data_IF_328478749939
#
_entry.id   IF_328478749939
#
_cell.length_a   1.000
_cell.length_b   1.000
_cell.length_c   1.000
_cell.angle_alpha   90.00
_cell.angle_beta   90.00
_cell.angle_gamma   90.00
#
_symmetry.space_group_name_H-M   'P 1'
#
loop_
_entity.id
_entity.type
_entity.pdbx_description
1 polymer ?
#
# COMPACT_ATOMS: atom_id res chain seq x y z
N UNK A 1 -18.43 -29.46 19.60
CA UNK A 1 -17.86 -27.96 19.56
C UNK A 1 -16.86 -28.28 18.15
N UNK A 2 -16.58 -28.04 17.22
CA UNK A 2 -15.39 -28.36 16.31
C UNK A 2 -14.03 -27.83 17.17
N UNK A 3 -12.79 -27.81 16.96
CA UNK A 3 -11.67 -27.42 17.62
C UNK A 3 -11.69 -26.30 16.75
N UNK A 4 -12.16 -26.03 15.30
CA UNK A 4 -12.06 -24.97 14.68
C UNK A 4 -12.76 -23.79 15.19
N UNK A 5 -13.97 -24.09 16.28
CA UNK A 5 -14.49 -22.84 16.37
C UNK A 5 -13.57 -22.23 17.58
N UNK A 6 -13.17 -23.20 18.78
CA UNK A 6 -11.92 -22.65 19.56
C UNK A 6 -11.29 -21.87 19.20
N UNK A 7 -10.54 -22.50 18.63
CA UNK A 7 -9.45 -21.65 17.54
C UNK A 7 -9.76 -19.97 17.02
N UNK A 8 -10.66 -20.03 16.30
CA UNK A 8 -11.45 -19.16 15.63
C UNK A 8 -11.62 -17.87 17.15
N UNK A 9 -12.58 -18.78 18.10
CA UNK A 9 -12.62 -17.52 18.94
C UNK A 9 -11.67 -17.31 19.71
N UNK A 10 -10.33 -17.68 20.53
CA UNK A 10 -9.23 -17.08 20.76
C UNK A 10 -8.37 -16.21 19.53
N UNK A 11 -8.86 -16.14 18.47
CA UNK A 11 -8.29 -15.37 17.67
C UNK A 11 -9.11 -14.14 17.78
N UNK A 12 -10.12 -14.22 17.33
CA UNK A 12 -11.25 -13.33 17.36
C UNK A 12 -11.28 -12.06 18.71
N UNK A 13 -11.56 -13.09 19.48
CA UNK A 13 -10.76 -11.96 20.90
C UNK A 13 -9.94 -11.90 21.38
N UNK A 14 -8.59 -11.99 20.32
CA UNK A 14 -7.42 -11.53 20.85
C UNK A 14 -7.47 -10.12 20.97
N UNK A 15 -6.72 -9.21 21.85
CA UNK A 15 -6.37 -7.88 22.16
C UNK A 15 -5.82 -7.10 20.97
N UNK A 16 -5.21 -8.19 20.30
CA UNK A 16 -4.22 -7.64 18.85
C UNK A 16 -5.03 -7.44 17.99
N UNK A 17 -6.17 -8.83 18.06
CA UNK A 17 -7.77 -8.62 16.66
C UNK A 17 -8.53 -7.71 16.75
N UNK A 18 -9.03 -7.42 18.31
CA UNK A 18 -9.99 -5.95 18.59
C UNK A 18 -9.36 -4.65 18.33
N UNK A 19 -7.78 -4.74 18.46
CA UNK A 19 -7.34 -3.15 18.26
C UNK A 19 -7.32 -3.03 16.66
N UNK A 20 -7.42 -4.31 16.07
CA UNK A 20 -7.42 -4.02 14.28
C UNK A 20 -8.87 -4.21 13.65
N UNK A 21 -9.49 -5.03 14.29
CA UNK A 21 -11.25 -4.79 13.65
C UNK A 21 -11.78 -4.62 14.61
N UNK A 22 -12.01 -3.20 14.84
CA UNK A 22 -12.84 -2.24 15.91
C UNK A 22 -14.43 -2.49 15.50
N UNK A 23 -14.44 -2.59 14.74
CA UNK A 23 -15.95 -2.45 14.71
C UNK A 23 -16.97 -3.84 14.11
N UNK A 24 -18.01 -4.16 14.66
CA UNK A 24 -18.69 -5.34 14.42
C UNK A 24 -19.13 -5.36 12.84
N UNK A 25 -19.75 -6.40 12.10
CA UNK A 25 -20.24 -6.76 11.08
C UNK A 25 -21.60 -6.81 10.65
N UNK A 26 -21.88 -5.33 12.00
CA UNK A 26 -23.27 -5.52 11.12
C UNK A 26 -24.20 -4.51 9.92
N UNK A 27 -24.48 -4.84 8.85
CA UNK A 27 -24.40 -4.61 7.49
C UNK A 27 -25.35 -3.23 7.68
N UNK A 28 -24.95 -2.26 8.39
CA UNK A 28 -25.64 -0.84 8.31
C UNK A 28 -24.75 0.08 7.34
N UNK A 29 -25.40 1.64 6.95
CA UNK A 29 -24.54 2.13 6.30
C UNK A 29 -23.38 3.01 7.33
N UNK A 30 -24.12 3.15 8.50
CA UNK A 30 -23.36 3.87 9.23
C UNK A 30 -22.11 2.97 9.53
N UNK A 31 -21.89 1.86 10.00
CA UNK A 31 -21.05 0.90 11.08
C UNK A 31 -20.40 0.80 9.24
N UNK A 32 -20.48 0.71 7.89
CA UNK A 32 -19.82 0.37 7.17
C UNK A 32 -18.72 1.39 6.58
N UNK A 33 -18.80 3.17 6.75
CA UNK A 33 -18.09 3.40 6.93
C UNK A 33 -17.27 3.54 8.25
N UNK A 34 -17.55 3.36 9.15
CA UNK A 34 -16.70 3.48 10.45
C UNK A 34 -15.88 2.24 10.56
N UNK A 35 -16.21 1.14 9.30
CA UNK A 35 -15.31 -0.13 9.08
C UNK A 35 -14.27 0.19 8.56
N UNK A 36 -14.31 1.42 6.85
CA UNK A 36 -13.40 1.50 6.23
C UNK A 36 -12.59 3.01 6.98
N UNK A 37 -13.14 3.45 7.61
CA UNK A 37 -12.61 4.89 8.31
C UNK A 37 -11.76 4.33 9.68
N UNK A 38 -12.11 3.45 10.58
CA UNK A 38 -11.63 2.89 11.70
C UNK A 38 -9.92 1.96 11.70
N UNK A 39 -9.96 1.02 10.58
CA UNK A 39 -9.28 0.80 10.05
C UNK A 39 -8.16 1.93 9.56
N UNK A 40 -6.82 1.14 9.51
CA UNK A 40 -5.46 2.07 9.03
C UNK A 40 -5.43 2.31 7.52
N UNK A 41 -5.60 1.00 7.03
CA UNK A 41 -5.25 0.56 6.08
C UNK A 41 -6.62 0.87 4.73
N UNK A 42 -7.51 1.08 5.33
CA UNK A 42 -9.02 1.39 4.79
C UNK A 42 -9.36 2.67 4.86
N UNK A 43 -9.09 3.50 6.30
CA UNK A 43 -8.92 4.74 5.56
C UNK A 43 -8.25 5.49 4.48
N UNK A 44 -7.17 5.09 3.69
CA UNK A 44 -6.81 5.02 2.51
C UNK A 44 -7.55 5.20 1.44
N UNK A 45 -8.57 4.30 1.40
CA UNK A 45 -9.47 4.12 0.34
C UNK A 45 -10.54 4.83 0.42
N UNK A 46 -11.60 5.29 -0.65
CA UNK A 46 -12.30 6.18 -0.44
C UNK A 46 -13.66 5.18 -0.09
N UNK A 47 -14.32 5.60 1.05
CA UNK A 47 -15.45 4.47 2.03
C UNK A 47 -16.79 4.83 0.97
N UNK A 48 -17.15 5.61 0.39
CA UNK A 48 -17.63 5.89 -0.92
C UNK A 48 -17.19 6.88 -2.26
N UNK A 49 -17.51 5.72 -3.31
CA UNK A 49 -17.05 6.14 -4.50
C UNK A 49 -18.53 5.92 -5.71
N UNK A 50 -18.43 7.21 -6.44
CA UNK A 50 -20.05 7.41 -7.75
C UNK A 50 -19.38 6.54 -8.18
N UNK A 51 -20.45 6.05 -8.95
CA UNK A 51 -20.44 5.07 -10.27
C UNK A 51 -19.89 5.79 -11.44
N UNK A 52 -19.97 6.81 -11.40
CA UNK A 52 -19.19 7.28 -12.91
C UNK A 52 -18.11 7.51 -12.52
N UNK A 53 -17.02 7.79 -11.39
CA UNK A 53 -16.45 7.88 -11.17
C UNK A 53 -15.08 6.95 -11.03
N UNK A 54 -15.79 5.64 -11.03
CA UNK A 54 -15.08 3.92 -11.47
C UNK A 54 -15.08 3.87 -12.86
N UNK A 55 -15.45 5.03 -13.77
CA UNK A 55 -15.22 4.02 -15.09
C UNK A 55 -13.72 4.42 -15.58
N UNK A 56 -13.04 3.64 -16.02
CA UNK A 56 -11.87 3.33 -16.23
C UNK A 56 -11.66 3.95 -17.57
N UNK A 57 -12.53 4.04 -18.34
CA UNK A 57 -12.30 4.99 -19.76
C UNK A 57 -11.83 6.51 -19.64
N UNK A 58 -12.47 7.43 -18.21
CA UNK A 58 -12.47 8.68 -18.14
C UNK A 58 -11.14 9.33 -17.44
N UNK A 59 -10.75 8.16 -16.64
CA UNK A 59 -9.39 8.63 -15.46
C UNK A 59 -8.20 7.61 -15.81
N UNK A 60 -8.34 6.19 -16.47
CA UNK A 60 -7.30 5.79 -16.85
C UNK A 60 -6.88 4.99 -15.53
N UNK A 61 -6.84 5.42 -14.42
CA UNK A 61 -6.37 5.05 -13.09
C UNK A 61 -5.32 5.73 -13.01
N UNK A 62 -4.59 6.98 -13.54
CA UNK A 62 -4.10 7.45 -13.77
C UNK A 62 -3.24 8.25 -12.27
N UNK A 63 -3.93 8.18 -11.27
CA UNK A 63 -3.27 8.28 -9.90
C UNK A 63 -2.79 7.21 -9.07
N UNK A 64 -3.46 5.44 -9.64
CA UNK A 64 -2.95 4.26 -9.60
C UNK A 64 -1.48 4.53 -10.24
N UNK A 65 -1.23 4.36 -11.98
CA UNK A 65 -0.39 4.66 -12.22
C UNK A 65 0.67 5.17 -12.05
N UNK A 66 0.15 6.60 -11.30
CA UNK A 66 1.77 7.72 -10.95
C UNK A 66 1.99 7.08 -9.56
N UNK A 67 1.20 6.35 -8.58
CA UNK A 67 2.00 5.72 -7.56
C UNK A 67 2.92 4.86 -7.45
N UNK A 68 2.38 3.85 -8.70
CA UNK A 68 2.98 2.76 -9.31
C UNK A 68 4.65 3.10 -9.49
N UNK A 69 4.56 4.18 -10.40
CA UNK A 69 5.58 4.84 -11.19
C UNK A 69 6.49 5.36 -9.91
N UNK A 70 6.35 5.64 -8.99
CA UNK A 70 6.83 6.39 -8.18
C UNK A 70 7.14 5.46 -6.95
N UNK A 71 6.29 4.38 -6.83
CA UNK A 71 7.36 3.18 -6.36
C UNK A 71 8.53 2.55 -6.72
N UNK A 72 8.48 1.65 -8.33
CA UNK A 72 10.47 1.74 -8.96
C UNK A 72 10.85 2.74 -9.02
N UNK A 73 10.53 3.82 -9.32
CA UNK A 73 11.54 5.37 -9.00
C UNK A 73 12.08 5.26 -8.00
N UNK A 74 11.54 5.12 -6.74
CA UNK A 74 11.60 5.16 -5.57
C UNK A 74 13.02 3.83 -5.13
N UNK A 75 12.61 2.32 -5.57
CA UNK A 75 13.34 1.17 -5.62
C UNK A 75 14.77 1.81 -6.74
N UNK A 76 14.05 1.69 -7.56
CA UNK A 76 15.75 2.10 -8.67
C UNK A 76 16.53 3.08 -8.32
N UNK A 77 15.79 3.74 -7.69
CA UNK A 77 16.60 5.07 -6.88
C UNK A 77 17.44 4.75 -5.73
N UNK A 78 16.85 4.07 -5.00
CA UNK A 78 17.35 3.85 -4.02
C UNK A 78 18.63 2.60 -4.08
N UNK A 79 18.59 1.73 -5.17
CA UNK A 79 19.54 0.81 -6.11
C UNK A 79 20.58 1.77 -6.52
N UNK A 80 20.23 3.22 -7.08
CA UNK A 80 21.45 3.72 -7.85
C UNK A 80 22.21 4.72 -6.54
N UNK A 81 21.58 4.68 -5.64
CA UNK A 81 22.36 5.46 -4.41
C UNK A 81 23.38 4.85 -3.58
N UNK A 82 23.56 3.36 -3.90
CA UNK A 82 24.53 2.48 -3.59
C UNK A 82 25.85 2.41 -4.44
N UNK A 83 25.98 2.94 -5.17
CA UNK A 83 26.89 2.93 -5.73
C UNK A 83 26.96 4.97 -6.80
N UNK A 84 26.13 5.28 -6.49
CA UNK A 84 26.39 6.70 -7.24
C UNK A 84 27.37 7.20 -5.90
N UNK A 85 28.16 8.29 -6.23
CA UNK A 85 28.82 9.30 -4.88
C UNK A 85 28.49 10.51 -5.51
N UNK A 86 27.73 11.46 -4.98
CA UNK A 86 27.23 12.90 -5.17
C UNK A 86 28.73 13.77 -5.13
N UNK A 87 29.89 13.44 -6.33
CA UNK A 87 30.47 14.47 -6.53
C UNK A 87 31.15 14.75 -7.58
N UNK A 88 31.16 16.19 -8.14
CA UNK A 88 31.64 16.47 -9.58
C UNK A 88 32.50 15.31 -10.02
N UNK A 89 33.55 15.12 -9.29
CA UNK A 89 34.92 14.64 -9.99
C UNK A 89 34.95 12.86 -10.42
N UNK A 90 33.68 12.30 -9.73
CA UNK A 90 33.29 10.64 -9.84
C UNK A 90 31.80 10.48 -10.82
N UNK A 91 30.97 11.49 -10.58
CA UNK A 91 29.91 11.62 -10.88
C UNK A 91 29.50 10.90 -12.50
N UNK A 92 30.71 11.24 -13.58
CA UNK A 92 30.64 10.52 -14.80
C UNK A 92 31.22 9.37 -15.24
N UNK A 93 31.86 9.06 -13.74
CA UNK A 93 32.99 7.91 -14.05
C UNK A 93 31.66 6.80 -13.33
N UNK A 94 31.37 7.29 -12.26
CA UNK A 94 30.31 5.84 -11.32
C UNK A 94 28.86 5.85 -12.24
N UNK A 95 28.37 6.85 -13.16
CA UNK A 95 27.70 6.68 -14.41
C UNK A 95 28.09 5.33 -15.14
N UNK A 96 29.29 5.42 -15.85
CA UNK A 96 29.82 4.60 -16.89
C UNK A 96 29.85 3.21 -15.85
N UNK A 97 30.36 3.02 -14.46
CA UNK A 97 30.40 1.95 -13.59
C UNK A 97 29.07 1.21 -13.66
N UNK A 98 27.90 1.90 -13.46
CA UNK A 98 26.52 1.46 -13.30
C UNK A 98 26.27 0.87 -14.75
N UNK A 99 27.03 1.59 -15.97
CA UNK A 99 26.18 0.79 -17.54
C UNK A 99 26.93 -0.06 -17.35
N UNK A 100 28.21 -0.54 -17.66
CA UNK A 100 29.12 -1.21 -17.94
C UNK A 100 29.74 -2.41 -16.99
N UNK A 101 29.84 -2.29 -15.61
CA UNK A 101 30.38 -3.00 -14.69
C UNK A 101 29.48 -3.61 -13.39
N UNK A 102 28.68 -2.93 -13.44
CA UNK A 102 27.18 -3.59 -12.86
C UNK A 102 27.10 -4.75 -12.94
N UNK A 103 26.93 -6.05 -11.52
CA UNK A 103 26.36 -7.05 -12.58
C UNK A 103 25.27 -7.21 -12.32
#
# INVERSE_FOLDING_TARGET
MSGWDEIKRQITESQVWQSIFRHGYDDTPRNRILMVSGNVWLHLHPSKVRRHATRLRFTWCMGGITFLLYLVTVVTGIYLMFYYRPTAEYAYADMKYLEYDMP
#
